data_IF_545507636507
#
_entry.id   IF_545507636507
#
_cell.length_a   1.000
_cell.length_b   1.000
_cell.length_c   1.000
_cell.angle_alpha   90.00
_cell.angle_beta   90.00
_cell.angle_gamma   90.00
#
_symmetry.space_group_name_H-M   'P 1'
#
loop_
_entity.id
_entity.type
_entity.pdbx_description
1 polymer ?
#
# COMPACT_ATOMS: atom_id res chain seq x y z
N UNK A 1 10.03 -14.72 -18.09
CA UNK A 1 9.13 -13.25 -18.86
C UNK A 1 9.89 -11.84 -18.89
N UNK A 2 9.98 -11.21 -19.83
CA UNK A 2 10.45 -9.70 -19.50
C UNK A 2 9.30 -9.01 -18.93
N UNK A 3 9.72 -7.46 -18.18
CA UNK A 3 9.06 -6.63 -17.76
C UNK A 3 8.04 -6.39 -18.24
N UNK A 4 8.88 -5.99 -19.48
CA UNK A 4 7.84 -5.57 -20.86
C UNK A 4 6.75 -6.69 -20.84
N UNK A 5 7.20 -7.77 -21.86
CA UNK A 5 5.96 -8.84 -21.88
C UNK A 5 5.09 -8.99 -20.32
N UNK A 6 5.14 -9.01 -19.32
CA UNK A 6 4.40 -9.09 -18.33
C UNK A 6 3.68 -8.15 -18.01
N UNK A 7 4.42 -6.62 -18.59
CA UNK A 7 2.92 -5.55 -19.09
C UNK A 7 1.92 -5.78 -19.80
N UNK A 8 2.47 -5.39 -21.11
CA UNK A 8 1.70 -5.79 -21.98
C UNK A 8 0.82 -7.27 -22.45
N UNK A 9 1.04 -8.09 -21.44
CA UNK A 9 -0.49 -9.76 -20.95
C UNK A 9 -1.09 -8.68 -20.16
N UNK A 10 -0.73 -8.09 -19.34
CA UNK A 10 -1.56 -7.15 -18.34
C UNK A 10 -2.53 -6.08 -18.75
N UNK A 11 -1.84 -5.71 -19.75
CA UNK A 11 -2.84 -4.61 -20.31
C UNK A 11 -3.94 -5.01 -20.85
N UNK A 12 -3.36 -5.91 -21.85
CA UNK A 12 -4.93 -6.95 -22.72
C UNK A 12 -5.64 -7.36 -21.94
N UNK A 13 -5.08 -8.21 -20.31
CA UNK A 13 -6.29 -8.61 -19.67
C UNK A 13 -6.99 -7.85 -19.49
N UNK A 14 -6.81 -6.37 -18.65
CA UNK A 14 -7.70 -5.19 -18.06
C UNK A 14 -7.89 -4.55 -19.21
N UNK A 15 -7.77 -4.34 -20.59
CA UNK A 15 -8.17 -3.49 -21.50
C UNK A 15 -7.62 -2.11 -21.55
N UNK A 16 -6.91 -2.08 -20.78
CA UNK A 16 -6.00 -0.73 -20.44
C UNK A 16 -5.18 -0.22 -21.76
N UNK A 17 -5.27 1.17 -21.86
CA UNK A 17 -4.37 1.36 -23.23
C UNK A 17 -2.39 1.74 -22.68
N UNK A 18 -1.57 2.01 -23.21
CA UNK A 18 -0.13 2.54 -22.82
C UNK A 18 -0.41 3.78 -22.40
N UNK A 19 0.72 4.49 -21.51
CA UNK A 19 0.53 5.40 -21.51
C UNK A 19 2.18 5.92 -21.55
N UNK A 20 2.97 7.09 -22.27
CA UNK A 20 3.94 7.35 -22.36
C UNK A 20 5.22 7.39 -20.96
N UNK A 21 4.53 7.83 -19.88
CA UNK A 21 4.89 7.62 -18.65
C UNK A 21 5.14 6.46 -17.95
N UNK A 22 4.35 5.32 -18.04
CA UNK A 22 4.17 4.40 -17.77
C UNK A 22 5.40 3.56 -18.55
N UNK A 23 5.62 4.06 -20.23
CA UNK A 23 6.35 3.01 -20.98
C UNK A 23 7.94 3.56 -20.30
N UNK A 24 8.27 4.77 -20.40
CA UNK A 24 9.75 5.14 -19.57
C UNK A 24 9.96 4.24 -18.11
N UNK A 25 8.93 4.38 -17.30
CA UNK A 25 9.17 3.27 -16.39
C UNK A 25 9.21 1.63 -16.77
N UNK A 26 8.41 1.32 -17.54
CA UNK A 26 9.03 -0.37 -17.92
C UNK A 26 10.24 0.01 -18.61
N UNK A 27 10.90 0.67 -19.35
CA UNK A 27 11.84 0.53 -20.29
C UNK A 27 12.76 0.46 -18.42
N UNK A 28 13.18 1.75 -17.67
CA UNK A 28 13.82 1.33 -16.77
C UNK A 28 14.01 0.08 -15.66
N UNK A 29 12.59 0.08 -15.74
CA UNK A 29 12.62 -1.40 -14.45
C UNK A 29 12.84 -2.44 -15.60
N UNK A 30 12.85 -2.73 -17.13
CA UNK A 30 13.67 -3.64 -18.10
C UNK A 30 15.07 -3.44 -17.43
N UNK A 31 15.71 -2.61 -17.76
CA UNK A 31 17.06 -2.00 -17.40
C UNK A 31 17.38 -3.16 -16.06
N UNK A 32 16.51 -2.20 -15.14
CA UNK A 32 17.22 -2.67 -13.54
C UNK A 32 17.14 -4.26 -13.99
N UNK A 33 16.49 -4.79 -13.90
CA UNK A 33 15.87 -6.68 -14.45
C UNK A 33 17.01 -7.53 -14.99
N UNK A 34 17.21 -6.54 -16.12
CA UNK A 34 18.89 -6.81 -16.58
C UNK A 34 20.03 -6.74 -16.37
N UNK A 35 20.29 -5.55 -15.87
CA UNK A 35 21.38 -5.50 -14.93
C UNK A 35 21.34 -6.67 -13.38
N UNK A 36 20.02 -6.87 -12.96
CA UNK A 36 20.07 -7.79 -11.53
C UNK A 36 20.32 -8.98 -13.16
N UNK A 37 19.81 -9.81 -13.90
CA UNK A 37 20.58 -10.47 -14.82
C UNK A 37 22.09 -11.21 -14.80
N UNK A 38 23.06 -10.05 -15.05
CA UNK A 38 23.98 -10.06 -15.73
C UNK A 38 24.79 -9.78 -14.27
N UNK A 39 24.30 -9.26 -12.85
CA UNK A 39 24.25 -9.63 -11.80
C UNK A 39 24.66 -11.04 -11.05
N UNK A 40 23.59 -11.70 -11.46
CA UNK A 40 23.30 -12.98 -10.74
C UNK A 40 24.53 -13.99 -11.74
N UNK A 41 24.30 -13.92 -13.00
CA UNK A 41 25.55 -14.59 -14.35
C UNK A 41 26.81 -14.77 -13.50
N UNK A 42 27.44 -13.56 -13.22
CA UNK A 42 28.38 -12.80 -12.84
C UNK A 42 28.68 -13.92 -11.12
N UNK A 43 28.00 -13.99 -10.76
CA UNK A 43 28.24 -14.84 -9.75
C UNK A 43 27.48 -16.41 -9.86
N UNK A 44 27.76 -16.84 -10.92
CA UNK A 44 27.14 -17.59 -11.31
C UNK A 44 27.50 -19.48 -10.62
N UNK A 45 28.92 -19.69 -10.04
CA UNK A 45 28.93 -19.97 -9.40
C UNK A 45 30.21 -19.78 -8.12
N UNK A 46 30.34 -21.01 -7.00
CA UNK A 46 30.76 -20.70 -5.73
C UNK A 46 31.96 -20.23 -5.92
N UNK A 47 32.85 -20.15 -6.79
CA UNK A 47 34.24 -19.50 -6.81
C UNK A 47 34.27 -17.98 -6.92
N UNK A 48 33.07 -17.91 -8.26
CA UNK A 48 32.48 -16.44 -8.90
C UNK A 48 32.09 -15.99 -7.29
N UNK A 49 31.24 -16.53 -6.80
CA UNK A 49 30.67 -15.69 -5.36
C UNK A 49 31.52 -15.17 -4.50
N UNK A 50 32.87 -15.99 -4.72
CA UNK A 50 34.03 -15.57 -3.60
C UNK A 50 34.68 -14.59 -4.15
N UNK A 51 35.15 -14.20 -5.51
CA UNK A 51 35.87 -13.37 -5.48
C UNK A 51 35.89 -11.93 -5.93
N UNK A 52 34.41 -12.87 -6.92
CA UNK A 52 33.48 -11.24 -7.62
C UNK A 52 32.52 -10.49 -6.81
N UNK A 53 32.63 -9.36 -6.47
CA UNK A 53 31.74 -8.54 -5.80
C UNK A 53 31.14 -7.41 -7.14
N UNK A 54 30.32 -8.09 -7.51
CA UNK A 54 29.80 -6.86 -9.04
C UNK A 54 29.42 -5.86 -7.40
N UNK A 55 28.98 -4.94 -8.64
CA UNK A 55 28.47 -3.62 -7.94
C UNK A 55 26.87 -4.10 -7.84
N UNK A 56 25.94 -3.70 -7.15
CA UNK A 56 25.05 -3.43 -6.99
C UNK A 56 23.97 -3.05 -8.59
N UNK A 57 22.92 -3.68 -9.06
CA UNK A 57 22.23 -2.65 -10.04
C UNK A 57 21.29 -1.62 -9.76
N UNK A 58 22.08 -0.62 -9.99
CA UNK A 58 21.25 0.97 -9.61
C UNK A 58 19.48 0.83 -9.85
N UNK A 59 18.77 0.34 -8.76
CA UNK A 59 16.97 0.38 -8.58
C UNK A 59 16.79 2.15 -9.44
N UNK A 60 15.28 1.49 -9.51
CA UNK A 60 13.97 2.81 -9.41
C UNK A 60 13.50 3.11 -8.68
N UNK A 61 13.14 4.15 -8.43
CA UNK A 61 12.08 4.92 -7.93
C UNK A 61 10.81 5.62 -8.47
N UNK A 62 9.84 5.13 -8.26
CA UNK A 62 8.82 5.67 -9.07
C UNK A 62 7.95 6.23 -8.28
N UNK A 63 7.79 7.96 -9.08
CA UNK A 63 6.72 8.57 -7.81
C UNK A 63 5.94 9.16 -9.04
N UNK A 64 4.57 9.56 -8.08
CA UNK A 64 3.23 10.03 -8.84
C UNK A 64 2.21 10.14 -8.25
N UNK A 65 1.00 10.80 -8.53
CA UNK A 65 -0.20 10.43 -7.43
C UNK A 65 -0.65 9.33 -7.23
N UNK A 66 -1.84 9.47 -6.41
CA UNK A 66 -2.65 7.84 -6.66
C UNK A 66 -3.46 7.47 -7.57
N UNK A 67 -3.64 5.85 -7.98
CA UNK A 67 -3.82 5.52 -9.16
C UNK A 67 -3.37 5.60 -10.33
N UNK A 68 -2.09 5.62 -10.69
CA UNK A 68 -0.99 6.02 -11.74
C UNK A 68 -0.55 4.69 -12.15
N UNK A 69 -1.16 3.68 -11.09
CA UNK A 69 -0.42 2.44 -11.92
C UNK A 69 1.01 2.18 -11.29
N UNK A 70 1.49 2.48 -10.39
CA UNK A 70 2.73 2.28 -9.82
C UNK A 70 3.13 0.97 -9.42
N UNK A 71 1.61 0.44 -8.48
CA UNK A 71 1.95 -0.85 -7.78
C UNK A 71 1.95 -1.88 -9.01
N UNK A 72 1.46 -1.88 -10.25
CA UNK A 72 0.96 -2.45 -11.29
C UNK A 72 2.18 -2.50 -12.17
N UNK A 73 3.18 -1.60 -12.41
CA UNK A 73 4.46 -2.07 -12.41
C UNK A 73 5.47 -2.52 -12.02
N UNK A 74 5.39 -2.16 -10.43
CA UNK A 74 6.03 -2.69 -9.55
C UNK A 74 5.80 -4.26 -9.49
N UNK A 75 4.64 -4.89 -9.54
CA UNK A 75 4.56 -6.22 -9.87
C UNK A 75 4.71 -6.96 -11.56
N UNK A 76 4.73 -6.30 -12.40
CA UNK A 76 5.76 -6.43 -13.69
C UNK A 76 7.05 -6.82 -13.27
N UNK A 77 7.72 -5.77 -12.55
CA UNK A 77 9.25 -5.77 -11.99
C UNK A 77 9.21 -7.47 -11.53
N UNK A 78 8.65 -7.14 -10.30
CA UNK A 78 8.84 -8.43 -9.47
C UNK A 78 8.78 -9.60 -9.50
N UNK A 79 7.73 -10.12 -10.48
CA UNK A 79 7.52 -11.41 -10.89
C UNK A 79 8.57 -11.37 -12.14
N UNK A 80 8.97 -10.59 -12.93
CA UNK A 80 9.98 -10.83 -13.90
C UNK A 80 11.00 -10.77 -13.65
N UNK A 81 11.75 -10.11 -12.43
CA UNK A 81 12.92 -10.08 -12.22
C UNK A 81 14.21 -11.52 -11.61
N UNK A 82 15.02 -11.94 -11.98
CA UNK A 82 15.41 -13.51 -11.84
C UNK A 82 16.29 -13.62 -10.53
N UNK A 83 15.64 -12.96 -9.77
CA UNK A 83 16.27 -12.80 -7.81
C UNK A 83 15.36 -13.59 -7.16
N UNK A 84 16.04 -14.86 -6.41
CA UNK A 84 15.72 -15.71 -5.66
C UNK A 84 15.40 -15.00 -3.94
N UNK A 85 16.04 -14.21 -3.82
CA UNK A 85 16.45 -13.59 -2.20
C UNK A 85 15.54 -12.20 -2.92
N UNK A 86 14.57 -12.15 -3.05
CA UNK A 86 13.77 -10.81 -3.05
C UNK A 86 12.60 -10.54 -2.13
N UNK A 87 12.07 -9.48 -1.49
CA UNK A 87 11.04 -9.20 -0.79
C UNK A 87 9.99 -8.26 -1.79
N UNK A 88 9.09 -7.84 -1.59
CA UNK A 88 7.96 -6.67 -1.63
C UNK A 88 7.39 -6.50 -0.05
N UNK A 89 7.17 -5.53 0.15
CA UNK A 89 6.04 -5.14 1.51
C UNK A 89 6.29 -3.66 1.20
N UNK A 90 5.16 -3.02 1.91
CA UNK A 90 5.05 -1.65 2.40
C UNK A 90 6.38 -1.17 2.92
N UNK A 91 6.73 0.03 2.98
CA UNK A 91 7.64 0.99 4.01
C UNK A 91 7.19 0.69 5.58
N UNK A 92 6.14 1.06 5.66
CA UNK A 92 6.02 1.14 7.44
C UNK A 92 6.01 -0.09 7.66
N UNK A 93 5.31 -1.18 6.94
CA UNK A 93 5.88 -2.53 7.34
C UNK A 93 7.50 -3.13 7.92
N UNK A 94 7.79 -2.56 7.04
CA UNK A 94 9.55 -2.43 6.89
C UNK A 94 9.90 -2.04 8.09
N UNK A 95 9.93 -0.69 8.43
CA UNK A 95 10.28 0.51 9.45
C UNK A 95 9.86 -0.42 10.58
N UNK A 96 8.79 -0.67 10.72
CA UNK A 96 8.40 -2.06 12.43
C UNK A 96 9.19 -3.05 12.02
N UNK A 97 9.55 -3.76 11.20
CA UNK A 97 10.20 -5.10 11.68
C UNK A 97 11.90 -4.17 11.96
N UNK A 98 12.42 -3.24 11.31
CA UNK A 98 13.74 -2.69 11.41
C UNK A 98 13.59 -1.99 13.28
N UNK A 99 12.72 -1.89 13.50
CA UNK A 99 12.11 -1.22 14.90
C UNK A 99 12.37 -2.26 16.06
N UNK A 100 12.18 -3.70 15.34
CA UNK A 100 11.83 -4.59 16.28
C UNK A 100 13.38 -5.27 16.10
N UNK A 101 13.90 -5.87 15.40
CA UNK A 101 14.96 -6.09 14.93
C UNK A 101 16.19 -5.45 16.35
N UNK A 102 16.46 -3.78 15.77
CA UNK A 102 17.16 -3.14 16.64
C UNK A 102 16.65 -3.09 18.35
N UNK A 103 15.62 -3.39 18.62
CA UNK A 103 15.50 -4.06 20.04
C UNK A 103 15.93 -5.19 20.42
N UNK A 104 15.87 -6.02 19.21
CA UNK A 104 17.08 -7.24 19.81
C UNK A 104 18.55 -7.32 19.59
N UNK A 105 18.83 -6.29 18.76
CA UNK A 105 20.55 -5.66 18.77
C UNK A 105 20.64 -4.16 20.12
N UNK A 106 20.05 -4.13 20.72
CA UNK A 106 20.22 -3.54 22.13
C UNK A 106 21.69 -3.74 22.57
N UNK A 107 22.55 -2.77 22.74
CA UNK A 107 23.84 -3.28 23.44
C UNK A 107 24.93 -3.66 22.72
N UNK A 108 24.62 -4.24 21.55
CA UNK A 108 25.94 -4.30 20.33
C UNK A 108 26.13 -3.42 19.88
N UNK A 109 28.16 -3.36 19.31
CA UNK A 109 27.96 -2.10 18.36
C UNK A 109 27.64 -2.57 16.94
N UNK A 110 27.48 -1.12 16.75
CA UNK A 110 26.64 -0.71 15.15
C UNK A 110 25.56 -1.31 15.15
N UNK A 111 24.57 -1.12 15.83
CA UNK A 111 23.17 -2.32 15.51
C UNK A 111 22.38 -1.81 14.22
N UNK A 112 22.75 -0.91 13.34
CA UNK A 112 22.39 -1.03 12.31
C UNK A 112 23.03 -1.75 11.34
N UNK A 113 24.43 -1.52 11.54
CA UNK A 113 25.67 -1.98 10.33
C UNK A 113 24.90 -4.19 10.76
N UNK A 114 24.91 -4.68 11.63
CA UNK A 114 24.07 -5.76 12.03
C UNK A 114 22.96 -6.11 11.56
N UNK A 115 22.24 -5.20 11.47
CA UNK A 115 20.93 -5.53 11.24
C UNK A 115 20.70 -5.57 9.59
N UNK A 116 21.82 -4.38 8.84
CA UNK A 116 21.85 -4.80 7.75
C UNK A 116 22.67 -6.28 7.07
N UNK A 117 23.64 -6.31 7.92
CA UNK A 117 24.04 -7.97 7.73
C UNK A 117 23.18 -8.63 7.99
N UNK A 118 22.31 -8.82 8.45
CA UNK A 118 20.95 -9.98 8.93
C UNK A 118 19.82 -9.98 7.63
N UNK A 119 19.69 -8.71 6.95
CA UNK A 119 18.74 -8.69 6.23
C UNK A 119 19.43 -8.78 4.81
N UNK A 120 20.80 -8.56 4.49
CA UNK A 120 21.70 -8.95 3.50
C UNK A 120 21.72 -10.43 3.22
N UNK A 121 21.47 -10.68 4.30
CA UNK A 121 21.67 -12.50 4.32
C UNK A 121 20.15 -13.42 3.69
N UNK A 122 19.29 -12.57 4.07
CA UNK A 122 17.91 -12.81 3.87
C UNK A 122 17.36 -12.57 2.55
N UNK A 123 17.63 -11.00 2.32
CA UNK A 123 16.97 -10.24 0.71
C UNK A 123 18.39 -9.67 0.07
N UNK A 124 18.20 -9.79 -1.30
CA UNK A 124 19.18 -8.93 -2.49
C UNK A 124 18.39 -7.92 -3.32
N UNK A 125 17.18 -8.24 -2.51
CA UNK A 125 16.17 -7.33 -3.35
C UNK A 125 15.17 -6.95 -2.78
N UNK A 126 15.39 -5.82 -2.19
CA UNK A 126 13.80 -5.00 -1.43
C UNK A 126 12.88 -4.46 -2.85
N UNK A 127 11.72 -4.77 -2.96
CA UNK A 127 10.72 -3.84 -3.56
C UNK A 127 10.03 -3.28 -2.32
N UNK A 128 9.76 -1.46 -1.99
CA UNK A 128 8.88 -0.93 -1.26
C UNK A 128 7.54 -0.88 -2.31
N UNK A 129 7.07 -0.56 -1.44
CA UNK A 129 5.60 0.10 -1.73
C UNK A 129 5.39 1.27 -1.04
N UNK A 130 4.59 1.91 -1.47
CA UNK A 130 4.69 3.26 -0.87
C UNK A 130 5.57 3.44 0.43
N UNK A 131 6.93 4.11 -0.20
CA UNK A 131 7.47 4.81 0.26
C UNK A 131 7.59 6.08 0.71
N UNK A 132 7.22 6.02 2.17
CA UNK A 132 6.65 7.50 3.02
C UNK A 132 6.99 7.47 4.24
N UNK A 133 8.12 8.66 4.56
CA UNK A 133 8.68 8.75 6.19
C UNK A 133 7.55 9.64 6.87
N UNK A 134 7.00 8.92 7.47
CA UNK A 134 6.00 10.03 8.39
C UNK A 134 6.22 10.36 10.06
N UNK A 135 7.24 9.45 10.36
CA UNK A 135 7.81 8.76 12.05
C UNK A 135 9.03 9.81 11.83
N UNK A 136 9.48 10.77 12.87
CA UNK A 136 10.65 11.42 13.70
C UNK A 136 12.00 10.35 13.26
N UNK A 137 11.58 9.18 14.11
CA UNK A 137 12.26 8.03 14.50
C UNK A 137 13.10 7.18 12.82
N UNK A 138 12.14 7.35 12.38
CA UNK A 138 12.02 6.63 11.02
C UNK A 138 13.18 7.65 10.38
N UNK A 139 12.72 8.87 10.16
CA UNK A 139 13.94 9.73 9.68
C UNK A 139 15.34 10.05 10.45
N UNK A 140 15.76 9.90 11.31
CA UNK A 140 16.34 9.95 12.03
C UNK A 140 17.71 9.38 11.77
N UNK A 141 16.91 7.44 11.37
CA UNK A 141 17.79 5.89 11.33
C UNK A 141 17.68 5.70 9.86
N UNK A 142 17.52 6.58 8.97
CA UNK A 142 17.25 5.90 7.16
C UNK A 142 17.91 6.50 6.64
N UNK A 143 18.92 7.37 6.88
CA UNK A 143 20.65 7.80 5.77
C UNK A 143 21.28 6.14 6.68
N UNK A 144 21.42 5.97 7.79
CA UNK A 144 22.32 5.28 7.84
C UNK A 144 22.14 3.76 7.58
N UNK A 145 20.51 3.51 7.95
CA UNK A 145 20.17 2.32 7.32
C UNK A 145 20.46 1.79 6.25
N UNK A 146 19.46 2.93 4.98
CA UNK A 146 19.91 2.63 3.59
C UNK A 146 21.34 2.68 3.12
N UNK A 147 22.51 3.29 3.65
CA UNK A 147 23.67 3.57 3.75
C UNK A 147 24.12 1.52 3.64
N UNK A 148 24.19 1.21 4.93
CA UNK A 148 24.53 0.34 5.31
C UNK A 148 24.10 -1.23 4.63
N UNK A 149 22.90 -1.18 4.22
CA UNK A 149 22.10 -2.06 3.95
C UNK A 149 22.62 -2.00 1.75
N UNK A 150 22.64 -0.72 1.70
CA UNK A 150 23.73 -0.39 -0.05
C UNK A 150 25.15 -1.35 0.32
N UNK A 151 25.96 -0.98 1.07
CA UNK A 151 26.74 -1.32 1.74
C UNK A 151 26.76 -3.03 1.78
N UNK A 152 25.71 -3.44 2.14
CA UNK A 152 25.84 -4.97 2.58
C UNK A 152 24.91 -5.87 1.16
N UNK A 153 25.32 -4.93 0.48
CA UNK A 153 24.90 -5.43 -1.10
C UNK A 153 23.13 -5.97 -1.21
N UNK A 154 22.32 -4.98 -0.50
CA UNK A 154 21.04 -5.06 -1.07
C UNK A 154 20.57 -3.45 -2.06
N UNK A 155 20.00 -3.79 -2.85
CA UNK A 155 19.05 -3.00 -4.00
C UNK A 155 17.74 -2.85 -3.52
N UNK A 156 17.07 -1.47 -4.43
CA UNK A 156 16.31 -1.48 -4.19
C UNK A 156 15.47 -1.20 -5.79
N UNK A 157 14.07 -1.18 -5.22
CA UNK A 157 13.01 -0.61 -6.34
C UNK A 157 12.28 0.26 -5.34
N UNK A 158 11.24 1.15 -5.65
CA UNK A 158 10.20 1.61 -4.60
C UNK A 158 9.42 2.29 -5.36
N UNK A 159 8.25 2.68 -4.63
CA UNK A 159 7.10 2.93 -5.50
C UNK A 159 6.35 4.00 -4.58
N UNK A 160 6.37 5.80 -4.82
CA UNK A 160 5.89 6.57 -3.36
C UNK A 160 4.82 7.29 -4.15
N UNK A 161 4.25 7.99 -3.24
CA UNK A 161 3.63 9.00 -3.79
C UNK A 161 4.44 10.58 -3.83
N UNK A 162 5.36 10.77 -3.69
CA UNK A 162 6.37 11.97 -3.65
C UNK A 162 7.88 11.55 -4.28
N UNK A 163 8.14 12.91 -4.89
CA UNK A 163 9.37 12.76 -5.36
C UNK A 163 10.51 12.94 -4.11
N UNK A 164 11.70 11.91 -4.10
CA UNK A 164 12.25 11.68 -3.40
C UNK A 164 12.45 13.40 -2.36
N UNK A 165 12.69 14.59 -2.84
CA UNK A 165 12.77 16.23 -2.08
C UNK A 165 11.64 16.28 -1.67
N UNK A 166 10.22 16.20 -1.66
CA UNK A 166 9.05 15.70 -1.15
C UNK A 166 8.74 14.92 -0.38
N UNK A 167 10.00 14.12 0.46
CA UNK A 167 9.49 13.27 1.27
C UNK A 167 9.64 14.24 3.21
N UNK A 168 8.96 13.65 3.64
CA UNK A 168 9.27 14.57 5.44
C UNK A 168 9.38 16.15 5.25
N UNK A 169 8.49 16.44 4.45
CA UNK A 169 8.77 17.78 4.34
C UNK A 169 8.12 18.84 5.03
N UNK A 170 7.80 19.17 6.29
CA UNK A 170 7.68 19.79 7.44
C UNK A 170 8.08 18.95 8.77
N UNK A 171 8.58 17.77 8.33
CA UNK A 171 9.02 17.10 9.76
C UNK A 171 9.91 17.47 10.49
N UNK A 172 10.22 17.03 11.80
CA UNK A 172 10.74 17.42 13.06
C UNK A 172 12.14 17.23 12.31
N UNK A 173 13.24 17.68 13.19
CA UNK A 173 14.58 17.53 12.37
C UNK A 173 14.76 16.91 10.68
N UNK A 174 14.23 17.85 9.80
CA UNK A 174 14.02 17.57 8.69
C UNK A 174 15.24 17.54 7.87
N UNK A 175 16.70 17.87 8.26
CA UNK A 175 18.03 17.98 7.82
C UNK A 175 18.62 16.56 8.09
N UNK A 176 17.94 16.05 9.10
CA UNK A 176 18.58 14.09 9.11
C UNK A 176 18.29 13.01 8.12
N UNK A 177 16.80 14.05 7.44
CA UNK A 177 16.36 12.80 5.85
C UNK A 177 17.13 13.12 4.82
N UNK A 178 17.91 14.88 4.84
CA UNK A 178 18.01 14.86 3.61
C UNK A 178 19.70 13.47 2.90
N UNK A 179 20.06 13.79 3.98
CA UNK A 179 21.20 12.40 3.28
C UNK A 179 20.55 11.52 2.86
N UNK A 180 19.81 11.15 3.34
CA UNK A 180 19.22 9.75 2.79
C UNK A 180 18.23 10.00 1.38
N UNK A 181 17.58 11.09 1.21
CA UNK A 181 17.11 11.55 0.20
C UNK A 181 18.28 11.31 -1.25
N UNK A 182 19.39 12.07 -0.66
CA UNK A 182 20.59 12.71 -1.82
C UNK A 182 21.31 10.63 -2.35
N UNK A 183 21.12 10.19 -1.47
CA UNK A 183 21.42 8.61 -1.54
C UNK A 183 20.52 7.81 -1.84
N UNK A 184 18.88 8.10 -2.20
CA UNK A 184 18.26 8.04 -2.84
C UNK A 184 18.24 8.30 -4.62
N UNK A 185 18.59 9.05 -4.38
CA UNK A 185 18.73 10.33 -6.19
C UNK A 185 20.06 9.29 -6.64
N UNK A 186 20.94 9.10 -5.72
CA UNK A 186 22.57 8.35 -6.35
C UNK A 186 22.12 7.36 -6.77
N UNK A 187 21.43 6.43 -5.98
CA UNK A 187 21.48 4.91 -5.98
C UNK A 187 20.23 4.29 -7.26
N UNK A 188 18.92 5.33 -7.08
CA UNK A 188 18.00 4.73 -7.60
C UNK A 188 17.89 5.86 -8.75
N UNK A 189 17.28 5.51 -9.81
CA UNK A 189 16.61 6.25 -11.26
C UNK A 189 15.65 6.94 -10.27
N UNK A 190 14.95 8.22 -10.74
CA UNK A 190 13.98 8.40 -10.22
C UNK A 190 13.04 9.00 -11.56
N UNK A 191 11.92 8.45 -11.52
CA UNK A 191 11.02 8.41 -12.41
C UNK A 191 9.77 9.21 -12.45
N UNK A 192 8.83 10.12 -12.94
CA UNK A 192 7.91 10.20 -12.38
C UNK A 192 6.70 9.55 -13.60
N UNK A 193 6.25 9.26 -13.01
CA UNK A 193 4.91 8.11 -13.80
C UNK A 193 3.19 8.52 -13.20
N UNK A 194 3.60 9.71 -13.18
CA UNK A 194 2.39 10.48 -13.60
C UNK A 194 1.77 11.00 -14.86
N UNK A 195 1.05 11.06 -15.45
CA UNK A 195 -0.05 11.13 -16.63
C UNK A 195 -0.83 11.94 -16.75
N UNK A 196 -1.49 12.13 -15.39
CA UNK A 196 -2.89 12.87 -15.04
C UNK A 196 -3.91 12.19 -15.30
N UNK A 197 -4.27 10.93 -15.33
CA UNK A 197 -4.78 10.06 -15.77
C UNK A 197 -5.32 9.10 -13.76
N UNK A 198 -6.21 9.44 -13.37
CA UNK A 198 -6.47 8.16 -12.21
C UNK A 198 -7.28 6.83 -13.10
N UNK A 199 -6.84 5.54 -13.49
CA UNK A 199 -7.25 5.02 -13.71
C UNK A 199 -8.06 4.40 -12.73
N UNK A 200 -7.94 3.72 -11.14
CA UNK A 200 -8.62 3.92 -10.08
C UNK A 200 -10.17 4.15 -10.29
N UNK A 201 -10.00 6.09 -10.18
CA UNK A 201 -11.37 6.79 -10.53
C UNK A 201 -12.57 6.59 -11.43
N UNK A 202 -11.34 6.22 -12.59
CA UNK A 202 -12.34 5.68 -13.95
C UNK A 202 -13.24 4.53 -13.62
N UNK A 203 -12.61 3.64 -12.90
CA UNK A 203 -12.80 2.23 -12.93
C UNK A 203 -13.52 2.54 -11.72
N UNK A 204 -13.86 3.06 -10.58
CA UNK A 204 -15.32 3.55 -9.33
C UNK A 204 -16.05 4.35 -9.94
N UNK A 205 -15.71 5.01 -11.15
CA UNK A 205 -17.05 6.11 -11.54
C UNK A 205 -18.21 5.47 -12.73
N UNK A 206 -17.89 3.76 -12.73
CA UNK A 206 -18.18 3.07 -13.50
C UNK A 206 -19.42 2.16 -13.14
N UNK A 207 -18.55 1.66 -11.56
CA UNK A 207 -19.11 0.52 -10.82
C UNK A 207 -20.28 1.02 -9.89
N UNK A 208 -21.23 0.43 -9.69
CA UNK A 208 -22.02 0.23 -8.48
C UNK A 208 -21.12 0.25 -7.43
N UNK A 209 -21.39 1.02 -6.63
CA UNK A 209 -20.53 0.94 -5.23
C UNK A 209 -21.33 0.72 -3.91
N UNK A 210 -22.85 0.16 -4.00
CA UNK A 210 -23.60 -0.26 -3.06
C UNK A 210 -24.75 -1.02 -3.25
N UNK A 211 -24.04 -2.87 -2.47
CA UNK A 211 -24.91 -3.75 -3.24
C UNK A 211 -25.76 -3.98 -2.37
N UNK A 212 -27.34 -4.30 -2.80
CA UNK A 212 -28.80 -4.68 -2.31
C UNK A 212 -29.56 -5.12 -2.70
N UNK A 213 -30.19 -6.36 -2.36
CA UNK A 213 -29.82 -6.87 -1.15
C UNK A 213 -28.82 -7.90 -1.17
N UNK A 214 -28.53 -8.61 -0.02
CA UNK A 214 -27.70 -9.39 0.54
C UNK A 214 -27.97 -10.69 -0.55
N UNK A 215 -27.12 -11.75 -1.03
CA UNK A 215 -27.39 -12.94 -1.78
C UNK A 215 -26.30 -12.79 -2.74
N UNK A 216 -26.41 -13.95 -3.69
CA UNK A 216 -24.97 -14.35 -4.68
C UNK A 216 -24.88 -13.60 -5.34
N UNK A 217 -25.87 -12.32 -5.70
CA UNK A 217 -25.59 -11.94 -6.96
C UNK A 217 -24.73 -10.15 -5.97
N UNK A 218 -24.76 -10.10 -4.63
CA UNK A 218 -24.34 -9.20 -4.22
C UNK A 218 -22.74 -9.63 -4.18
N UNK A 219 -22.98 -11.16 -3.72
CA UNK A 219 -21.85 -11.46 -3.20
C UNK A 219 -20.33 -11.51 -4.61
N UNK A 220 -21.15 -12.22 -5.60
CA UNK A 220 -20.04 -12.07 -6.87
C UNK A 220 -20.25 -10.69 -7.19
N UNK A 221 -20.90 -9.57 -7.51
CA UNK A 221 -20.29 -8.14 -7.62
C UNK A 221 -18.82 -7.85 -6.71
N UNK A 222 -19.09 -8.05 -5.52
CA UNK A 222 -18.50 -7.72 -4.44
C UNK A 222 -16.82 -8.15 -4.49
N UNK A 223 -17.07 -9.38 -5.29
CA UNK A 223 -15.65 -10.11 -5.86
C UNK A 223 -15.13 -9.79 -7.21
N UNK A 224 -16.35 -9.09 -7.91
CA UNK A 224 -15.81 -8.69 -9.26
C UNK A 224 -15.49 -7.02 -9.20
N UNK A 225 -15.93 -6.28 -7.73
CA UNK A 225 -15.34 -5.22 -7.71
C UNK A 225 -13.68 -5.20 -7.37
N UNK A 226 -13.42 -6.11 -6.03
CA UNK A 226 -12.31 -6.39 -5.64
C UNK A 226 -11.50 -6.67 -6.78
N UNK A 227 -11.96 -7.21 -7.80
CA UNK A 227 -10.66 -7.90 -8.80
C UNK A 227 -10.28 -6.81 -9.69
N UNK A 228 -11.67 -5.90 -9.68
CA UNK A 228 -11.28 -4.45 -10.86
C UNK A 228 -10.75 -3.66 -10.21
N UNK A 229 -10.42 -3.37 -8.71
CA UNK A 229 -9.64 -2.17 -8.29
C UNK A 229 -8.30 -3.33 -7.67
N UNK A 230 -8.26 -4.29 -7.31
CA UNK A 230 -6.82 -4.74 -7.07
C UNK A 230 -5.99 -5.16 -8.27
N UNK A 231 -5.08 -3.98 -8.01
CA UNK A 231 -3.74 -3.59 -9.03
C UNK A 231 -2.97 -5.07 -9.08
N UNK A 232 -2.52 -5.50 -7.69
CA UNK A 232 -1.38 -6.69 -7.45
C UNK A 232 -2.61 -7.68 -7.52
N UNK A 233 -1.86 -8.87 -7.51
CA UNK A 233 -2.22 -10.27 -6.64
C UNK A 233 -2.36 -9.86 -5.25
N UNK A 234 -3.36 -11.39 -4.74
CA UNK A 234 -3.65 -11.07 -3.25
C UNK A 234 -3.01 -11.39 -2.67
N UNK A 235 -2.25 -10.68 -1.18
CA UNK A 235 -1.08 -10.52 -0.56
C UNK A 235 -1.98 -10.97 0.97
N UNK A 236 -1.21 -11.61 1.51
CA UNK A 236 -1.85 -12.04 3.03
C UNK A 236 -2.93 -11.38 3.67
N UNK A 237 -4.06 -11.79 3.90
CA UNK A 237 -4.62 -10.87 4.69
C UNK A 237 -5.10 -10.83 6.06
N UNK A 238 -3.72 -11.06 6.85
CA UNK A 238 -3.77 -10.69 7.98
C UNK A 238 -2.86 -9.53 8.30
N UNK A 239 -3.53 -8.63 9.09
CA UNK A 239 -3.21 -7.34 9.75
C UNK A 239 -2.77 -7.12 10.94
N UNK A 240 -1.86 -6.55 11.35
CA UNK A 240 -1.20 -6.14 12.84
C UNK A 240 -1.51 -5.05 13.36
N UNK A 241 -2.74 -4.67 13.52
CA UNK A 241 -3.25 -3.52 14.67
C UNK A 241 -2.56 -3.64 15.68
N UNK A 242 -2.07 -2.34 16.12
CA UNK A 242 -1.26 -2.22 17.47
C UNK A 242 -0.64 -3.73 18.22
N UNK A 243 -1.18 -4.45 19.03
CA UNK A 243 -1.04 -5.32 19.48
C UNK A 243 -2.28 -6.63 19.17
N UNK A 244 -2.87 -6.28 17.94
CA UNK A 244 -3.96 -7.30 17.51
C UNK A 244 -4.16 -7.63 16.23
N UNK A 245 -4.58 -9.37 15.99
CA UNK A 245 -4.52 -9.20 14.64
C UNK A 245 -6.07 -9.30 14.18
N UNK A 246 -5.87 -8.35 12.72
CA UNK A 246 -7.67 -8.77 11.70
C UNK A 246 -7.31 -9.32 10.92
N UNK A 247 -8.20 -10.09 10.55
CA UNK A 247 -7.74 -10.92 9.22
C UNK A 247 -9.00 -10.82 8.42
N UNK A 248 -8.81 -9.66 7.17
CA UNK A 248 -9.59 -9.59 5.94
C UNK A 248 -9.89 -10.35 5.37
N UNK A 249 -10.96 -10.35 4.51
CA UNK A 249 -11.50 -11.14 3.59
C UNK A 249 -10.43 -11.55 2.09
N UNK A 250 -9.97 -10.30 1.61
CA UNK A 250 -8.61 -10.31 0.76
C UNK A 250 -8.16 -8.88 0.93
N UNK A 251 -6.91 -8.76 0.62
CA UNK A 251 -5.97 -7.78 0.64
C UNK A 251 -5.33 -7.84 -0.48
N UNK A 252 -5.25 -6.68 -1.58
CA UNK A 252 -3.96 -6.66 -2.10
C UNK A 252 -4.22 -5.06 -2.78
N UNK A 253 -2.59 -4.95 -2.70
CA UNK A 253 -2.23 -3.34 -2.63
C UNK A 253 -2.54 -2.56 -1.49
N UNK A 254 -3.11 -1.16 -2.35
CA UNK A 254 -4.22 -0.28 -1.00
C UNK A 254 -5.05 -0.55 -1.09
N UNK A 255 -5.70 -1.77 -1.73
CA UNK A 255 -7.21 -2.34 -1.65
C UNK A 255 -7.81 -3.21 -0.39
N UNK A 256 -8.47 -3.11 0.62
CA UNK A 256 -8.72 -4.26 1.28
C UNK A 256 -10.30 -4.73 1.41
N UNK A 257 -10.47 -5.89 1.65
CA UNK A 257 -11.78 -6.19 1.58
C UNK A 257 -12.12 -6.77 3.07
N UNK A 258 -12.89 -6.42 4.09
CA UNK A 258 -13.56 -6.92 5.59
C UNK A 258 -15.00 -7.79 5.51
N UNK A 259 -15.58 -8.26 5.86
CA UNK A 259 -16.65 -8.12 6.40
C UNK A 259 -16.80 -7.66 8.00
N UNK A 260 -18.67 -7.18 7.49
CA UNK A 260 -19.10 -6.52 8.54
C UNK A 260 -18.79 -7.16 9.87
N UNK A 261 -18.76 -8.21 10.04
CA UNK A 261 -18.53 -8.90 11.63
C UNK A 261 -17.19 -8.42 11.89
N UNK A 262 -16.31 -8.69 11.37
CA UNK A 262 -14.55 -8.64 11.82
C UNK A 262 -14.17 -6.89 11.72
N UNK A 263 -15.15 -5.74 11.58
CA UNK A 263 -14.76 -4.41 11.65
C UNK A 263 -15.42 -4.02 12.83
N UNK A 264 -16.80 -4.63 12.84
CA UNK A 264 -17.98 -4.06 13.62
C UNK A 264 -18.74 -4.94 14.78
N UNK A 265 -18.71 -6.00 14.67
CA UNK A 265 -19.22 -7.20 15.38
C UNK A 265 -18.16 -7.66 16.50
N UNK A 266 -16.87 -7.15 16.57
CA UNK A 266 -16.39 -7.08 17.65
C UNK A 266 -15.85 -5.85 18.48
N UNK A 267 -14.75 -5.77 19.41
CA UNK A 267 -14.86 -4.81 20.31
C UNK A 267 -13.49 -4.45 18.98
N UNK A 268 -13.84 -2.84 18.94
CA UNK A 268 -13.08 -1.92 17.61
C UNK A 268 -12.90 -0.53 17.82
N UNK A 269 -11.98 0.37 17.90
CA UNK A 269 -11.89 1.41 18.23
C UNK A 269 -11.76 2.24 17.07
N UNK A 270 -11.86 3.53 17.11
CA UNK A 270 -11.59 4.62 15.77
C UNK A 270 -10.11 4.45 15.20
N UNK A 271 -8.85 4.21 16.35
CA UNK A 271 -8.13 4.15 16.26
C UNK A 271 -7.54 2.84 15.17
N UNK A 272 -8.29 1.89 15.51
CA UNK A 272 -8.38 0.26 14.44
C UNK A 272 -8.95 1.11 12.85
N UNK A 273 -9.19 1.96 12.71
CA UNK A 273 -10.25 2.70 11.35
C UNK A 273 -8.76 3.17 11.09
N UNK A 274 -8.57 4.34 11.98
CA UNK A 274 -7.55 5.37 11.46
C UNK A 274 -6.08 4.33 10.55
N UNK A 275 -5.73 3.44 11.35
CA UNK A 275 -4.61 2.66 11.12
C UNK A 275 -5.21 1.93 9.85
N UNK A 276 -6.47 1.47 9.56
CA UNK A 276 -6.46 1.06 8.19
C UNK A 276 -6.74 1.80 6.96
N UNK A 277 -7.39 3.18 7.27
CA UNK A 277 -7.39 3.76 6.34
C UNK A 277 -6.48 5.01 6.12
N UNK A 278 -5.12 4.74 6.77
CA UNK A 278 -3.59 4.83 6.55
C UNK A 278 -2.77 3.95 6.22
N UNK A 279 -3.43 3.03 5.55
CA UNK A 279 -2.66 2.17 4.78
C UNK A 279 -3.43 2.03 3.57
N UNK A 280 -4.78 2.06 3.23
CA UNK A 280 -5.54 1.95 1.94
C UNK A 280 -6.36 2.66 1.64
N UNK A 281 -6.53 2.86 0.52
CA UNK A 281 -7.53 4.12 -0.47
C UNK A 281 -8.31 3.28 -0.94
N UNK A 282 -8.75 2.23 -0.61
CA UNK A 282 -9.89 1.40 -0.99
C UNK A 282 -10.61 0.50 -0.14
N UNK A 283 -11.19 0.29 0.62
CA UNK A 283 -12.15 -0.51 1.40
C UNK A 283 -13.46 -1.23 1.09
N UNK A 284 -13.29 -2.49 0.63
CA UNK A 284 -14.55 -2.99 0.35
C UNK A 284 -15.54 -3.63 1.78
N UNK A 285 -16.49 -3.60 1.96
CA UNK A 285 -17.33 -3.81 3.21
C UNK A 285 -18.18 -4.59 3.01
N UNK A 286 -18.24 -6.57 3.31
CA UNK A 286 -19.44 -7.31 2.91
C UNK A 286 -20.52 -7.15 4.30
N UNK A 287 -21.82 -7.65 3.88
CA UNK A 287 -22.40 -8.65 4.59
C UNK A 287 -23.14 -7.28 5.71
N UNK A 288 -23.42 -6.18 5.30
CA UNK A 288 -23.81 -4.87 6.23
C UNK A 288 -25.26 -5.58 6.57
N UNK A 289 -25.51 -5.61 8.24
CA UNK A 289 -27.35 -6.24 8.30
C UNK A 289 -27.93 -4.87 8.62
N UNK A 290 -29.51 -5.18 8.27
CA UNK A 290 -30.39 -3.72 8.81
C UNK A 290 -30.09 -4.14 10.59
N UNK A 291 -29.62 -3.27 11.09
CA UNK A 291 -29.19 -3.49 12.24
C UNK A 291 -30.43 -2.78 13.61
N UNK A 292 -30.78 -3.96 14.58
CA UNK A 292 -31.81 -3.63 15.15
C UNK A 292 -31.24 -2.82 16.41
N UNK A 293 -31.84 -2.50 17.36
CA UNK A 293 -32.18 -1.93 18.62
C UNK A 293 -31.04 -2.23 19.60
N UNK A 294 -30.92 -3.74 19.75
CA UNK A 294 -30.08 -4.46 20.40
C UNK A 294 -28.43 -4.70 19.86
N UNK A 295 -28.06 -4.20 18.74
CA UNK A 295 -27.19 -3.76 17.61
C UNK A 295 -26.78 -2.46 17.29
N UNK A 296 -27.37 -1.24 18.48
CA UNK A 296 -26.80 -0.22 19.00
C UNK A 296 -25.25 0.00 18.91
N UNK A 297 -24.70 -1.14 19.59
CA UNK A 297 -22.72 -0.77 19.22
C UNK A 297 -22.24 -1.62 18.26
N UNK A 298 -22.88 -1.92 17.31
CA UNK A 298 -22.33 -2.54 16.16
C UNK A 298 -22.75 -1.06 15.39
N UNK A 299 -23.69 -0.65 15.20
CA UNK A 299 -24.65 0.71 14.90
C UNK A 299 -23.38 2.05 14.99
N UNK A 300 -22.73 1.90 16.33
CA UNK A 300 -21.68 2.93 17.08
C UNK A 300 -20.55 2.92 15.89
N UNK A 301 -20.03 1.61 16.06
CA UNK A 301 -18.86 1.00 15.28
C UNK A 301 -18.57 1.15 13.45
N UNK A 302 -19.91 1.17 13.34
CA UNK A 302 -20.41 1.32 11.67
C UNK A 302 -20.35 3.20 11.13
N UNK A 303 -20.76 3.94 12.47
CA UNK A 303 -20.73 5.46 12.26
C UNK A 303 -19.20 5.46 12.10
N UNK A 304 -18.68 5.36 12.93
CA UNK A 304 -17.25 5.78 13.18
C UNK A 304 -16.31 5.38 12.24
N UNK A 305 -16.40 4.02 11.49
CA UNK A 305 -16.13 3.20 10.50
C UNK A 305 -16.03 4.69 8.83
N UNK A 306 -17.50 4.91 9.00
CA UNK A 306 -17.79 5.74 8.07
C UNK A 306 -17.52 7.11 7.83
N UNK A 307 -17.30 7.42 9.25
CA UNK A 307 -16.65 8.72 9.77
C UNK A 307 -15.12 9.12 9.25
N UNK A 308 -14.79 7.85 9.85
CA UNK A 308 -13.16 7.55 9.62
C UNK A 308 -13.06 7.40 8.19
N UNK A 309 -13.50 7.09 6.86
CA UNK A 309 -13.08 6.40 5.89
C UNK A 309 -13.48 7.69 4.96
N UNK A 310 -14.56 8.76 5.69
CA UNK A 310 -15.26 10.00 4.59
C UNK A 310 -14.14 10.74 5.12
N UNK A 311 -13.50 11.07 5.91
CA UNK A 311 -12.76 11.77 6.63
C UNK A 311 -11.30 11.90 5.88
N UNK A 312 -10.81 10.97 5.40
CA UNK A 312 -9.62 10.11 5.32
C UNK A 312 -9.72 9.79 3.67
N UNK A 313 -10.58 10.09 2.80
CA UNK A 313 -11.20 9.76 1.33
C UNK A 313 -11.11 8.83 1.21
N UNK A 314 -11.30 7.72 1.79
CA UNK A 314 -11.03 5.75 2.10
C UNK A 314 -12.18 5.85 0.74
N UNK A 315 -12.44 5.29 -0.48
CA UNK A 315 -13.59 5.31 -1.29
C UNK A 315 -14.16 3.68 -0.62
N UNK A 316 -15.08 3.76 -0.78
CA UNK A 316 -15.83 2.16 -0.07
C UNK A 316 -16.48 1.38 -1.33
N UNK A 317 -16.42 0.40 -1.08
CA UNK A 317 -17.64 -0.10 -1.87
C UNK A 317 -18.40 -1.23 -1.03
N UNK A 318 -19.85 -1.30 -0.34
CA UNK A 318 -20.06 -2.51 0.06
C UNK A 318 -21.13 -2.63 -0.13
N UNK A 319 -21.62 -4.26 0.53
CA UNK A 319 -22.85 -5.22 0.34
C UNK A 319 -23.82 -4.94 1.14
N UNK A 320 -25.41 -4.67 1.69
CA UNK A 320 -25.92 -4.75 2.60
C UNK A 320 -27.50 -5.29 2.37
N UNK A 321 -27.99 -5.52 3.11
CA UNK A 321 -29.27 -6.08 3.50
C UNK A 321 -30.40 -5.63 2.82
N UNK A 322 -30.17 -4.17 3.24
CA UNK A 322 -31.47 -3.05 3.16
C UNK A 322 -30.00 -2.18 2.19
N UNK A 323 -31.54 -1.12 1.82
CA UNK A 323 -30.74 0.52 1.44
C UNK A 323 -30.56 1.22 2.27
N UNK A 324 -29.35 2.61 2.73
CA UNK A 324 -28.99 2.94 3.44
C UNK A 324 -29.48 3.68 4.84
N UNK A 325 -30.91 4.00 4.28
CA UNK A 325 -31.35 4.79 5.18
C UNK A 325 -32.77 3.64 6.10
N UNK A 326 -32.39 2.76 5.59
CA UNK A 326 -33.19 1.21 6.50
C UNK A 326 -32.07 0.78 7.14
N UNK A 327 -30.74 1.19 7.54
CA UNK A 327 -29.83 0.33 8.16
C UNK A 327 -29.83 0.47 9.51
N UNK A 328 -30.65 1.46 9.86
CA UNK A 328 -30.40 1.49 11.57
C UNK A 328 -31.39 2.67 11.56
N UNK A 329 -32.80 2.12 12.13
CA UNK A 329 -34.03 2.99 12.19
C UNK A 329 -34.22 3.54 13.74
N UNK A 330 -33.86 2.03 14.77
CA UNK A 330 -34.65 2.40 16.36
C UNK A 330 -33.00 2.04 16.85
N UNK A 331 -33.38 2.75 17.93
CA UNK A 331 -31.97 2.72 19.08
C UNK A 331 -31.68 3.98 19.52
N UNK A 332 -30.48 4.02 20.31
CA UNK A 332 -29.75 4.93 21.25
C UNK A 332 -28.90 5.99 20.26
N UNK A 333 -28.86 5.43 18.80
CA UNK A 333 -27.98 6.08 17.76
C UNK A 333 -28.81 6.38 16.60
N UNK A 334 -29.89 6.48 16.72
CA UNK A 334 -31.12 6.49 15.75
C UNK A 334 -31.28 8.14 14.93
N UNK A 335 -30.87 8.91 16.16
CA UNK A 335 -31.02 9.87 15.95
C UNK A 335 -29.73 10.95 14.71
N UNK A 336 -28.51 9.94 15.08
CA UNK A 336 -27.08 10.44 14.63
C UNK A 336 -26.80 9.78 13.39
N UNK A 337 -27.82 9.05 13.16
CA UNK A 337 -27.30 7.57 12.03
C UNK A 337 -27.88 8.93 10.42
N UNK A 338 -28.62 9.50 9.99
CA UNK A 338 -29.09 10.17 9.29
C UNK A 338 -27.78 10.98 8.82
N UNK A 339 -26.76 11.14 9.33
CA UNK A 339 -25.19 12.00 9.45
C UNK A 339 -24.85 10.69 8.43
N UNK A 340 -24.51 9.54 8.87
CA UNK A 340 -23.96 8.13 8.34
C UNK A 340 -24.51 7.93 7.12
N UNK A 341 -26.04 8.11 6.85
CA UNK A 341 -27.12 7.81 5.52
C UNK A 341 -26.25 8.77 4.30
N UNK A 342 -25.86 10.03 5.03
CA UNK A 342 -25.85 11.37 4.36
C UNK A 342 -23.93 10.99 3.54
N UNK A 343 -23.59 10.55 4.33
CA UNK A 343 -21.91 10.25 4.10
C UNK A 343 -21.96 9.34 3.27
N UNK A 344 -22.48 8.18 3.54
CA UNK A 344 -22.58 7.36 2.51
C UNK A 344 -23.37 7.66 0.86
N UNK A 345 -23.57 8.87 1.13
CA UNK A 345 -24.80 8.87 -0.35
C UNK A 345 -23.42 9.67 -1.04
N UNK A 346 -22.42 10.67 -0.19
CA UNK A 346 -22.06 11.73 -0.95
C UNK A 346 -20.48 10.69 -1.27
N UNK A 347 -20.35 9.83 -0.40
CA UNK A 347 -19.23 8.61 -0.73
C UNK A 347 -19.41 8.39 -2.25
N UNK A 348 -20.72 7.87 -2.65
CA UNK A 348 -20.49 7.47 -4.20
C UNK A 348 -20.95 8.29 -5.05
N UNK A 349 -20.65 9.65 -4.71
CA UNK A 349 -20.93 11.34 -6.13
C UNK A 349 -19.26 10.59 -6.73
N UNK A 350 -19.50 11.35 -8.03
CA UNK A 350 -18.25 11.60 -8.57
C UNK A 350 -17.23 12.53 -7.98
N UNK A 351 -17.70 13.47 -7.33
CA UNK A 351 -16.85 14.89 -6.88
C UNK A 351 -16.13 13.96 -5.53
N UNK A 352 -16.74 12.99 -4.74
CA UNK A 352 -16.48 12.69 -3.52
C UNK A 352 -14.79 11.41 -4.14
N UNK A 353 -15.24 10.51 -4.78
CA UNK A 353 -14.55 9.60 -5.60
C UNK A 353 -13.36 10.05 -6.41
N UNK A 354 -13.33 11.75 -6.80
CA UNK A 354 -11.97 12.12 -7.39
C UNK A 354 -11.56 12.81 -6.38
N UNK A 355 -11.83 12.99 -4.83
CA UNK A 355 -10.97 13.37 -3.76
C UNK A 355 -9.66 12.68 -3.78
N UNK A 356 -8.18 12.85 -3.59
CA UNK A 356 -7.37 12.07 -3.26
C UNK A 356 -7.40 11.82 -2.29
N UNK A 357 -7.12 10.52 -1.67
CA UNK A 357 -6.69 10.05 -0.47
C UNK A 357 -6.10 10.89 0.43
N UNK A 358 -6.73 10.84 2.28
CA UNK A 358 -5.65 11.61 3.07
C UNK A 358 -4.86 10.12 4.02
N UNK A 359 -3.70 10.49 3.95
CA UNK A 359 -2.99 9.84 4.19
C UNK A 359 -2.20 10.87 5.49
N UNK A 360 -2.34 10.20 7.18
CA UNK A 360 -1.85 10.90 8.05
C UNK A 360 -1.04 12.03 7.67
N UNK A 361 -0.82 13.26 7.86
CA UNK A 361 0.40 13.85 8.29
C UNK A 361 0.06 14.12 9.84
N UNK A 362 0.87 12.98 10.19
CA UNK A 362 0.89 13.31 11.87
C UNK A 362 1.69 14.40 12.52
N UNK A 363 0.92 15.53 11.82
CA UNK A 363 1.24 16.67 12.37
C UNK A 363 0.93 16.66 13.79
N UNK A 364 1.28 16.34 14.81
CA UNK A 364 1.23 16.34 16.43
C UNK A 364 1.68 17.84 16.35
N UNK A 365 0.94 18.91 16.22
CA UNK A 365 0.63 20.19 16.86
C UNK A 365 1.28 20.33 18.20
#
# INVERSE_FOLDING_TARGET
>A
MSVRAAYEALLLERGYTTDPAQQRAIEALERCATDWTHYKQRRSNTLKKMFVKPEIPRGVYMFGGVGRGKSFLMDCFFNAVPIKRKTRLHFHEFMREVHRELRELQGTVNPLDQLALRMAKRYKLICFDEFHVADVTDAMILHRLLAALFKAGVGFVTTSNFHPDGLYPNGLHRDRILPAIELLKEKLEVLNVDNGTDYRQRTLTRMNLYHCPLGPQADAAMESSFSQLAEVADQDPVMHIEARQIRALRRAGGVIWFDFRTLCGGPRSQNDYLEIASQFHTLLLSNVPQMQVRQASEARRFTWLIDVLYDRRVKLVMSAAVAPELLYLEGPMSHEFPRTVSRLGEMQSAEFLALEHRTVDTGLT
#
